data_IF_526617781407
#
_entry.id   IF_526617781407
#
_cell.length_a   1.000
_cell.length_b   1.000
_cell.length_c   1.000
_cell.angle_alpha   90.00
_cell.angle_beta   90.00
_cell.angle_gamma   90.00
#
_symmetry.space_group_name_H-M   'P 1'
#
loop_
_entity.id
_entity.type
_entity.pdbx_description
1 polymer ?
#
# COMPACT_ATOMS: atom_id res chain seq x y z
N UNK A 1 -27.03 -36.53 36.43
CA UNK A 1 -27.41 -36.20 35.25
C UNK A 1 -26.16 -35.03 34.50
N UNK A 2 -25.10 -34.57 35.33
CA UNK A 2 -24.05 -33.98 34.81
C UNK A 2 -23.49 -34.91 33.85
N UNK A 3 -23.14 -36.09 33.66
CA UNK A 3 -22.38 -36.91 32.96
C UNK A 3 -22.82 -36.59 31.13
N UNK A 4 -24.07 -36.44 31.16
CA UNK A 4 -24.97 -36.83 29.69
C UNK A 4 -25.01 -35.26 28.67
N UNK A 5 -25.03 -34.32 29.90
CA UNK A 5 -24.67 -33.23 29.21
C UNK A 5 -23.37 -33.19 28.74
N UNK A 6 -22.47 -32.96 28.98
CA UNK A 6 -20.61 -33.61 28.42
C UNK A 6 -21.09 -34.41 27.09
N UNK A 7 -21.38 -35.67 27.02
CA UNK A 7 -21.87 -36.08 25.99
C UNK A 7 -22.26 -35.35 24.94
N UNK A 8 -23.46 -34.79 24.86
CA UNK A 8 -24.29 -33.93 24.22
C UNK A 8 -23.37 -32.86 23.32
N UNK A 9 -22.73 -32.03 24.24
CA UNK A 9 -21.61 -31.08 24.17
C UNK A 9 -20.81 -31.55 23.10
N UNK A 10 -20.33 -32.60 23.24
CA UNK A 10 -19.12 -32.87 22.33
C UNK A 10 -19.46 -33.64 21.05
N UNK A 11 -20.70 -33.71 20.96
CA UNK A 11 -21.47 -34.19 19.33
C UNK A 11 -21.88 -33.33 19.00
N UNK A 12 -22.15 -32.34 19.25
CA UNK A 12 -22.52 -30.85 18.98
C UNK A 12 -21.34 -29.84 18.41
N UNK A 13 -19.94 -30.21 19.27
CA UNK A 13 -19.00 -29.29 18.45
C UNK A 13 -18.19 -30.25 17.11
N UNK A 14 -18.30 -31.82 17.35
CA UNK A 14 -18.33 -32.69 15.88
C UNK A 14 -18.73 -32.32 14.98
N UNK A 15 -20.14 -31.60 15.18
CA UNK A 15 -20.95 -31.21 13.44
C UNK A 15 -20.45 -30.09 12.86
N UNK A 16 -19.27 -29.43 13.36
CA UNK A 16 -18.88 -28.20 12.60
C UNK A 16 -17.89 -28.93 12.04
N UNK A 17 -17.01 -29.68 11.76
CA UNK A 17 -16.60 -30.26 11.05
C UNK A 17 -16.95 -30.54 9.41
N UNK A 18 -17.93 -30.36 9.24
CA UNK A 18 -18.17 -30.43 8.01
C UNK A 18 -17.23 -29.68 6.84
N UNK A 19 -16.20 -30.25 6.28
CA UNK A 19 -15.10 -29.32 5.50
C UNK A 19 -15.81 -30.11 4.52
N UNK A 20 -15.94 -28.91 3.67
CA UNK A 20 -16.62 -28.78 2.25
C UNK A 20 -14.88 -29.49 1.38
N UNK A 21 -15.02 -30.54 0.87
CA UNK A 21 -13.87 -31.40 0.24
C UNK A 21 -14.41 -30.47 -1.09
N UNK A 22 -13.18 -29.62 -1.68
CA UNK A 22 -13.01 -28.68 -3.08
C UNK A 22 -12.44 -30.32 -3.91
N UNK A 23 -13.36 -31.15 -4.30
CA UNK A 23 -12.64 -31.42 -6.03
C UNK A 23 -12.15 -30.61 -6.64
N UNK A 24 -11.05 -30.75 -6.91
CA UNK A 24 -10.16 -29.91 -8.12
C UNK A 24 -10.98 -30.45 -9.59
N UNK A 25 -11.21 -29.48 -10.39
CA UNK A 25 -11.91 -29.45 -12.11
C UNK A 25 -11.14 -30.73 -12.66
N UNK A 26 -11.87 -31.61 -12.59
CA UNK A 26 -11.58 -32.63 -14.23
C UNK A 26 -10.68 -31.61 -15.46
N UNK A 27 -9.70 -31.29 -15.93
CA UNK A 27 -9.24 -30.19 -17.16
C UNK A 27 -9.35 -31.06 -18.18
N UNK A 28 -9.02 -32.37 -18.19
CA UNK A 28 -9.09 -33.50 -19.25
C UNK A 28 -10.11 -33.72 -20.12
N UNK A 29 -11.47 -33.21 -19.46
CA UNK A 29 -12.76 -33.81 -20.09
C UNK A 29 -13.25 -32.77 -20.40
N UNK A 30 -12.68 -31.58 -20.37
CA UNK A 30 -14.19 -30.06 -19.66
C UNK A 30 -13.48 -29.24 -20.85
N UNK A 31 -14.39 -28.37 -21.85
CA UNK A 31 -13.58 -27.70 -22.69
C UNK A 31 -12.91 -26.49 -22.02
N UNK A 32 -12.52 -25.31 -22.16
CA UNK A 32 -11.82 -24.10 -21.91
C UNK A 32 -12.87 -23.36 -21.27
N UNK A 33 -13.78 -22.87 -22.47
CA UNK A 33 -14.84 -22.47 -22.52
C UNK A 33 -15.97 -22.68 -21.12
N UNK A 34 -15.96 -23.63 -21.01
CA UNK A 34 -16.95 -24.63 -19.75
C UNK A 34 -16.49 -24.16 -18.60
N UNK A 35 -14.92 -24.06 -18.43
CA UNK A 35 -14.09 -23.96 -17.15
C UNK A 35 -14.06 -22.50 -17.15
N UNK A 36 -13.99 -21.70 -17.91
CA UNK A 36 -14.08 -20.07 -17.81
C UNK A 36 -15.65 -19.60 -17.45
N UNK A 37 -16.51 -20.06 -17.94
CA UNK A 37 -17.89 -19.90 -17.39
C UNK A 37 -18.22 -20.02 -16.74
N UNK A 38 -17.81 -21.26 -16.01
CA UNK A 38 -18.32 -21.56 -14.40
C UNK A 38 -16.97 -20.57 -13.31
N UNK A 39 -15.45 -20.38 -13.54
CA UNK A 39 -14.84 -19.32 -12.67
C UNK A 39 -15.86 -17.75 -12.88
N UNK A 40 -16.42 -17.65 -13.96
CA UNK A 40 -16.92 -16.32 -14.20
C UNK A 40 -18.16 -16.53 -13.10
N UNK A 41 -18.88 -17.55 -13.33
CA UNK A 41 -20.61 -17.41 -12.87
C UNK A 41 -19.71 -17.56 -10.98
N UNK A 42 -18.67 -18.02 -10.93
CA UNK A 42 -18.35 -18.48 -9.07
C UNK A 42 -17.68 -17.03 -8.49
N UNK A 43 -17.19 -16.21 -9.71
CA UNK A 43 -16.46 -15.07 -9.12
C UNK A 43 -17.94 -13.76 -9.21
N UNK A 44 -18.69 -14.02 -9.96
CA UNK A 44 -20.05 -13.31 -10.01
C UNK A 44 -20.94 -13.86 -8.33
N UNK A 45 -20.82 -15.02 -8.26
CA UNK A 45 -21.93 -15.36 -7.30
C UNK A 45 -21.14 -15.33 -5.54
N UNK A 46 -19.90 -14.48 -5.77
CA UNK A 46 -19.03 -14.30 -4.45
C UNK A 46 -18.27 -15.81 -3.89
N UNK A 47 -18.08 -16.86 -4.98
CA UNK A 47 -17.46 -17.72 -4.31
C UNK A 47 -16.33 -17.72 -5.17
N UNK A 48 -15.74 -16.87 -4.87
CA UNK A 48 -14.14 -16.28 -5.10
C UNK A 48 -12.67 -17.20 -4.71
N UNK A 49 -12.95 -17.93 -4.03
CA UNK A 49 -12.00 -19.01 -3.57
C UNK A 49 -12.10 -20.42 -5.05
N UNK A 50 -13.59 -20.45 -5.07
CA UNK A 50 -13.60 -21.27 -6.02
C UNK A 50 -13.19 -21.21 -7.35
N UNK A 51 -13.58 -19.49 -8.10
CA UNK A 51 -13.44 -19.35 -9.14
C UNK A 51 -11.61 -19.29 -9.27
N UNK A 52 -10.92 -19.27 -8.10
CA UNK A 52 -9.51 -19.04 -8.29
C UNK A 52 -8.99 -20.04 -8.51
N UNK A 53 -9.51 -21.19 -7.68
CA UNK A 53 -8.92 -22.94 -8.66
C UNK A 53 -9.25 -23.63 -9.68
N UNK A 54 -10.74 -22.58 -10.30
CA UNK A 54 -10.59 -23.09 -11.94
C UNK A 54 -10.09 -21.79 -12.64
N UNK A 55 -9.79 -20.66 -12.12
CA UNK A 55 -8.81 -19.70 -12.95
C UNK A 55 -7.65 -20.00 -12.72
N UNK A 56 -6.92 -20.58 -12.14
CA UNK A 56 -5.64 -20.88 -11.88
C UNK A 56 -5.29 -22.69 -13.13
N UNK A 57 -6.42 -23.46 -12.62
CA UNK A 57 -6.62 -24.51 -13.57
C UNK A 57 -6.69 -24.67 -15.19
N UNK A 58 -7.30 -23.14 -15.25
CA UNK A 58 -7.16 -22.54 -16.77
C UNK A 58 -5.84 -22.23 -17.44
N UNK A 59 -5.45 -20.99 -16.58
CA UNK A 59 -3.98 -20.61 -16.73
C UNK A 59 -2.53 -21.51 -16.85
N UNK A 60 -2.90 -22.52 -15.99
CA UNK A 60 -2.11 -24.04 -15.92
C UNK A 60 -1.69 -24.71 -17.66
N UNK A 61 -3.12 -25.11 -17.88
CA UNK A 61 -3.45 -25.62 -18.53
C UNK A 61 -3.78 -25.36 -20.18
N UNK A 62 -3.64 -23.90 -19.76
CA UNK A 62 -4.24 -23.37 -21.38
C UNK A 62 -3.61 -21.85 -21.47
N UNK A 63 -1.99 -21.70 -21.13
CA UNK A 63 -1.65 -20.35 -21.08
C UNK A 63 -1.59 -19.69 -22.62
N UNK A 64 -2.27 -20.36 -23.48
CA UNK A 64 -2.02 -19.52 -24.46
C UNK A 64 -3.40 -19.85 -25.13
N UNK A 65 -4.55 -19.72 -24.39
CA UNK A 65 -5.99 -19.96 -24.41
C UNK A 65 -6.48 -18.62 -25.24
N UNK A 66 -7.62 -18.66 -25.79
CA UNK A 66 -8.08 -17.33 -26.23
C UNK A 66 -8.57 -16.24 -24.97
N UNK A 67 -8.93 -17.19 -23.88
CA UNK A 67 -9.02 -16.80 -22.63
C UNK A 67 -7.63 -16.48 -21.59
N UNK A 68 -6.82 -16.95 -22.02
CA UNK A 68 -4.93 -16.41 -21.25
C UNK A 68 -5.26 -15.09 -20.42
N UNK A 69 -5.73 -14.06 -21.30
CA UNK A 69 -5.59 -12.47 -20.78
C UNK A 69 -6.83 -12.32 -19.85
N UNK A 70 -7.81 -12.42 -20.06
CA UNK A 70 -8.86 -12.25 -19.11
C UNK A 70 -8.70 -12.86 -17.79
N UNK A 71 -8.43 -14.69 -18.19
CA UNK A 71 -8.08 -15.24 -16.98
C UNK A 71 -7.33 -14.70 -15.66
N UNK A 72 -5.92 -14.14 -16.77
CA UNK A 72 -4.95 -13.45 -15.93
C UNK A 72 -5.66 -11.76 -14.96
N UNK A 73 -6.23 -11.54 -15.99
CA UNK A 73 -7.02 -10.26 -15.00
C UNK A 73 -8.08 -10.84 -14.07
N UNK A 74 -8.56 -12.09 -14.45
CA UNK A 74 -9.54 -12.22 -13.29
C UNK A 74 -9.11 -13.06 -11.89
N UNK A 75 -7.82 -13.37 -12.40
CA UNK A 75 -7.00 -14.28 -10.91
C UNK A 75 -6.04 -12.57 -10.13
N UNK A 76 -5.73 -11.44 -11.08
CA UNK A 76 -5.19 -10.77 -10.18
C UNK A 76 -6.47 -10.04 -9.27
N UNK A 77 -7.99 -9.62 -10.23
CA UNK A 77 -8.68 -9.25 -9.26
C UNK A 77 -9.31 -10.09 -8.11
N UNK A 78 -9.40 -11.39 -7.84
CA UNK A 78 -9.77 -12.42 -7.24
C UNK A 78 -8.99 -12.45 -6.39
N UNK A 79 -7.33 -12.54 -6.57
CA UNK A 79 -6.57 -12.50 -5.14
C UNK A 79 -6.21 -11.31 -4.66
N UNK A 80 -6.97 -9.94 -4.88
CA UNK A 80 -6.81 -9.00 -4.49
C UNK A 80 -8.11 -9.30 -3.58
N UNK A 81 -9.41 -9.43 -4.14
CA UNK A 81 -10.75 -9.74 -3.25
C UNK A 81 -10.45 -10.65 -1.99
N UNK A 82 -9.56 -11.77 -2.21
CA UNK A 82 -9.17 -12.70 -0.91
C UNK A 82 -8.06 -12.27 0.33
N UNK A 83 -7.47 -11.05 -0.41
CA UNK A 83 -6.08 -10.09 0.68
C UNK A 83 -4.96 -11.39 0.28
N UNK A 84 -5.07 -12.21 -0.71
CA UNK A 84 -3.46 -12.77 -1.32
C UNK A 84 -3.11 -11.90 -1.99
N UNK A 85 -2.05 -10.40 -1.34
CA UNK A 85 -1.67 -9.19 -2.13
C UNK A 85 -0.47 -9.91 -2.90
N UNK A 86 0.31 -10.51 -2.02
CA UNK A 86 1.38 -11.01 -2.65
C UNK A 86 1.31 -11.90 -4.04
N UNK A 87 0.49 -13.02 -3.99
CA UNK A 87 -0.17 -13.61 -5.73
C UNK A 87 -0.70 -12.65 -6.22
N UNK A 88 -1.46 -11.81 -5.73
CA UNK A 88 -1.95 -10.66 -6.94
C UNK A 88 -0.58 -9.86 -7.87
N UNK A 89 0.09 -9.26 -7.09
CA UNK A 89 1.50 -8.37 -7.26
C UNK A 89 2.03 -9.74 -8.47
N UNK A 90 2.27 -10.96 -8.14
CA UNK A 90 3.35 -11.94 -8.91
C UNK A 90 2.62 -11.52 -9.83
N UNK A 91 1.28 -11.87 -10.08
CA UNK A 91 0.45 -12.46 -11.17
C UNK A 91 0.74 -10.74 -12.03
N UNK A 92 0.39 -9.82 -11.32
CA UNK A 92 0.47 -8.83 -12.39
C UNK A 92 1.75 -8.13 -12.69
N UNK A 93 3.05 -8.39 -11.93
CA UNK A 93 4.25 -8.49 -12.68
C UNK A 93 4.66 -9.20 -14.42
N UNK A 94 3.75 -10.62 -13.66
CA UNK A 94 4.15 -11.46 -14.89
C UNK A 94 3.04 -10.86 -16.17
N UNK A 95 2.15 -10.42 -15.94
CA UNK A 95 0.92 -9.94 -17.13
C UNK A 95 1.70 -9.10 -17.38
N UNK A 96 1.89 -7.78 -17.15
CA UNK A 96 2.94 -6.59 -17.64
C UNK A 96 4.03 -6.95 -18.39
N UNK A 97 4.78 -7.82 -17.33
CA UNK A 97 6.21 -8.34 -18.57
C UNK A 97 5.46 -9.28 -19.75
N UNK A 98 4.38 -9.96 -19.90
CA UNK A 98 4.21 -10.43 -20.97
C UNK A 98 3.25 -10.05 -22.11
N UNK A 99 2.12 -8.95 -21.78
CA UNK A 99 1.27 -8.31 -21.94
C UNK A 99 1.84 -6.63 -22.13
N UNK A 100 2.67 -5.92 -22.59
CA UNK A 100 2.73 -4.80 -22.57
C UNK A 100 2.22 -3.47 -22.96
N UNK A 101 1.19 -3.91 -24.11
CA UNK A 101 0.32 -3.12 -24.77
C UNK A 101 -1.24 -3.52 -24.74
N UNK A 102 -1.43 -4.25 -24.07
CA UNK A 102 -2.68 -4.36 -23.90
C UNK A 102 -3.73 -3.44 -22.93
N UNK A 103 -4.92 -3.34 -23.76
CA UNK A 103 -6.07 -1.88 -23.36
C UNK A 103 -5.95 -1.49 -22.12
N UNK A 104 -6.17 -2.80 -20.79
CA UNK A 104 -6.20 -2.39 -20.09
C UNK A 104 -5.12 -2.38 -18.79
N UNK A 105 -3.82 -2.21 -19.55
CA UNK A 105 -2.59 -2.05 -18.84
C UNK A 105 -2.56 -1.04 -17.39
N UNK A 106 -3.43 0.38 -17.46
CA UNK A 106 -3.68 1.07 -16.45
C UNK A 106 -4.38 0.38 -15.65
N UNK A 107 -5.69 -0.34 -15.73
CA UNK A 107 -6.34 -1.00 -14.47
C UNK A 107 -5.20 -1.86 -13.87
N UNK A 108 -4.55 -2.65 -14.64
CA UNK A 108 -3.17 -3.43 -14.22
C UNK A 108 -2.36 -2.59 -13.29
N UNK A 109 -1.91 -1.86 -13.80
CA UNK A 109 -0.90 -0.95 -12.82
C UNK A 109 -1.29 -0.23 -11.25
N UNK A 110 -2.65 0.30 -11.84
CA UNK A 110 -3.26 0.81 -10.59
C UNK A 110 -3.86 -0.69 -9.63
N UNK A 111 -4.23 -1.87 -9.79
CA UNK A 111 -4.11 -3.27 -9.05
C UNK A 111 -3.10 -3.39 -8.28
N UNK A 112 -1.60 -3.23 -9.31
CA UNK A 112 0.14 -3.42 -8.21
C UNK A 112 -0.33 -2.09 -7.08
N UNK A 113 -0.73 -0.78 -7.53
CA UNK A 113 -0.72 0.19 -6.17
C UNK A 113 -1.68 -0.19 -5.29
N UNK A 114 -2.98 -0.67 -5.68
CA UNK A 114 -3.64 -1.12 -4.61
C UNK A 114 -3.41 -2.14 -3.78
N UNK A 115 -2.54 -3.07 -4.39
CA UNK A 115 -2.14 -4.47 -3.45
C UNK A 115 -0.96 -4.03 -2.83
N UNK A 116 -0.10 -3.50 -3.10
CA UNK A 116 0.82 -2.44 -2.54
C UNK A 116 0.38 -1.57 -0.95
N UNK A 117 -0.56 -1.09 -1.40
CA UNK A 117 -1.22 0.07 -0.38
C UNK A 117 -1.94 -0.60 0.81
N UNK A 118 -2.30 -2.03 0.04
CA UNK A 118 -2.97 -2.67 0.52
C UNK A 118 -2.18 -4.25 2.06
N UNK A 119 -1.44 -4.10 1.58
CA UNK A 119 0.16 -4.38 2.14
C UNK A 119 0.55 -3.71 3.53
N UNK A 120 0.57 -2.58 2.94
CA UNK A 120 1.31 -1.45 3.91
C UNK A 120 0.05 -1.39 5.23
N UNK A 121 -1.03 -1.55 4.83
CA UNK A 121 -2.54 -1.03 5.28
C UNK A 121 -2.89 -2.03 6.75
N UNK A 122 -2.31 -3.55 6.19
CA UNK A 122 -2.98 -4.92 6.84
C UNK A 122 -3.82 -5.12 8.02
N UNK A 123 -5.21 -4.34 8.15
CA UNK A 123 -6.39 -4.55 8.74
C UNK A 123 -7.03 -5.16 10.02
N UNK A 124 -5.83 -5.58 11.16
CA UNK A 124 -6.24 -5.94 12.41
C UNK A 124 -5.92 -4.47 13.45
N UNK A 125 -5.22 -3.47 12.64
CA UNK A 125 -4.83 -2.18 13.43
C UNK A 125 -5.33 -1.45 13.51
N UNK A 126 -6.28 -0.99 11.71
CA UNK A 126 -7.19 0.17 11.38
C UNK A 126 -7.74 0.53 12.51
N UNK A 127 -8.61 -0.64 13.00
CA UNK A 127 -9.62 -0.81 14.24
C UNK A 127 -9.42 0.03 15.88
N UNK A 128 -8.06 -0.12 15.74
CA UNK A 128 -7.01 0.76 16.87
C UNK A 128 -6.47 2.02 16.79
N UNK A 129 -6.55 2.44 15.89
CA UNK A 129 -6.48 4.13 15.68
C UNK A 129 -4.94 4.31 15.50
N UNK A 130 -4.12 2.94 15.40
CA UNK A 130 -2.72 2.91 15.63
C UNK A 130 -1.95 3.62 14.51
N UNK A 131 -1.26 4.83 14.91
CA UNK A 131 -0.36 5.54 13.91
C UNK A 131 1.06 4.97 13.31
N UNK A 132 0.96 4.02 12.45
CA UNK A 132 1.96 3.58 11.55
C UNK A 132 3.27 4.50 10.42
N UNK A 133 3.25 5.59 11.09
CA UNK A 133 4.03 6.54 10.46
C UNK A 133 5.60 5.81 10.87
N UNK A 134 5.85 5.15 12.15
CA UNK A 134 6.64 4.47 12.52
C UNK A 134 7.24 3.24 11.73
N UNK A 135 6.22 2.22 11.19
CA UNK A 135 7.09 1.17 10.39
C UNK A 135 7.35 1.35 8.67
N UNK A 136 8.11 0.93 8.65
CA UNK A 136 9.14 0.44 7.37
C UNK A 136 8.41 0.68 6.08
N UNK A 137 8.03 1.63 5.50
CA UNK A 137 7.28 2.34 4.39
C UNK A 137 7.12 1.45 3.22
N UNK A 138 8.18 0.45 3.12
CA UNK A 138 8.22 -0.07 1.51
C UNK A 138 7.39 -0.61 0.79
N UNK A 139 6.31 -1.12 0.93
CA UNK A 139 4.97 -1.10 0.89
C UNK A 139 4.43 0.24 0.35
N UNK A 140 4.61 0.93 0.78
CA UNK A 140 3.54 2.41 0.70
C UNK A 140 4.94 2.98 -0.44
N UNK A 141 5.73 2.66 -0.71
CA UNK A 141 7.11 3.48 -1.28
C UNK A 141 6.44 2.59 -2.92
N UNK A 142 6.47 1.46 -2.57
CA UNK A 142 5.85 0.68 -4.04
C UNK A 142 4.56 1.06 -4.39
N UNK A 143 3.86 0.97 -3.94
CA UNK A 143 2.36 1.84 -4.68
C UNK A 143 2.13 3.29 -4.79
N UNK A 144 3.36 4.08 -4.04
CA UNK A 144 3.47 5.46 -4.72
C UNK A 144 4.08 5.56 -5.68
N UNK A 145 5.33 4.78 -5.93
CA UNK A 145 5.98 4.59 -7.40
C UNK A 145 4.76 3.96 -8.57
N UNK A 146 4.06 3.28 -8.17
CA UNK A 146 2.78 2.67 -8.92
C UNK A 146 1.94 3.75 -9.67
N UNK A 147 1.45 4.55 -8.52
CA UNK A 147 0.48 5.04 -8.57
C UNK A 147 1.05 6.19 -9.58
N UNK A 148 2.35 6.89 -9.27
CA UNK A 148 3.11 7.43 -9.80
C UNK A 148 3.30 7.43 -11.69
N UNK A 149 3.12 6.45 -11.83
CA UNK A 149 3.95 6.12 -13.22
C UNK A 149 2.58 6.05 -13.46
N UNK A 150 1.13 5.64 -13.46
CA UNK A 150 -0.42 5.48 -13.99
C UNK A 150 -0.79 6.69 -13.78
N UNK A 151 -0.55 7.88 -13.48
CA UNK A 151 -0.37 9.07 -13.51
C UNK A 151 0.03 9.94 -14.33
N UNK A 152 1.45 9.55 -14.60
CA UNK A 152 2.42 10.34 -15.41
C UNK A 152 2.04 9.58 -17.00
N UNK A 153 1.97 8.11 -16.72
CA UNK A 153 2.02 7.36 -18.51
C UNK A 153 0.14 7.58 -19.00
N UNK A 154 -0.42 7.27 -18.32
CA UNK A 154 -2.19 6.82 -18.39
C UNK A 154 -3.28 8.21 -17.71
N UNK A 155 -2.99 9.64 -17.75
CA UNK A 155 -3.40 10.34 -17.18
C UNK A 155 -4.62 10.26 -17.50
N UNK A 156 -5.29 10.36 -18.59
CA UNK A 156 -7.09 9.80 -18.90
C UNK A 156 -7.50 8.59 -18.78
N UNK A 157 -6.44 7.86 -18.26
CA UNK A 157 -7.45 6.57 -17.32
C UNK A 157 -8.37 6.97 -16.32
N UNK A 158 -9.67 6.08 -16.09
CA UNK A 158 -10.25 6.19 -15.32
C UNK A 158 -10.04 5.98 -13.97
N UNK A 159 -9.04 5.38 -13.75
CA UNK A 159 -8.16 5.12 -12.56
C UNK A 159 -7.05 6.25 -12.00
N UNK A 160 -7.07 7.34 -13.08
CA UNK A 160 -5.97 8.29 -12.62
C UNK A 160 -6.34 9.13 -11.32
N UNK A 161 -7.41 9.35 -11.51
CA UNK A 161 -8.45 10.76 -10.26
C UNK A 161 -8.15 10.11 -9.02
N UNK A 162 -8.58 8.74 -8.87
CA UNK A 162 -8.30 7.23 -7.10
C UNK A 162 -6.85 7.59 -6.95
N UNK A 163 -5.84 7.66 -7.94
CA UNK A 163 -4.49 7.56 -7.51
C UNK A 163 -4.42 8.35 -7.18
N UNK A 164 -4.12 9.74 -8.14
CA UNK A 164 -3.81 11.08 -7.23
C UNK A 164 -4.35 11.13 -5.98
N UNK A 165 -5.29 10.87 -5.69
CA UNK A 165 -5.79 11.32 -4.29
C UNK A 165 -5.10 9.93 -3.44
N UNK A 166 -4.64 9.08 -3.50
CA UNK A 166 -4.10 7.99 -3.27
C UNK A 166 -2.40 8.75 -2.93
N UNK A 167 -1.72 9.03 -4.00
CA UNK A 167 -0.46 9.54 -3.80
C UNK A 167 -0.56 10.78 -2.86
N UNK A 168 -1.49 11.37 -3.07
CA UNK A 168 -1.21 12.69 -1.92
C UNK A 168 -1.61 11.94 -0.16
N UNK A 169 -2.04 10.70 -0.16
CA UNK A 169 -2.34 10.10 1.26
C UNK A 169 -0.92 9.59 1.06
N UNK A 170 -0.26 8.93 0.68
CA UNK A 170 1.25 7.70 0.56
C UNK A 170 2.27 8.99 1.03
N UNK A 171 2.42 9.90 -0.18
CA UNK A 171 3.07 10.99 0.23
C UNK A 171 3.33 11.70 1.71
N UNK A 172 1.95 12.44 2.17
CA UNK A 172 2.11 12.53 3.19
C UNK A 172 2.37 11.49 4.61
N UNK A 173 2.40 10.13 4.59
CA UNK A 173 2.73 9.00 5.46
C UNK A 173 3.90 8.64 5.12
N UNK A 174 4.35 8.87 3.99
CA UNK A 174 6.02 8.09 3.65
C UNK A 174 6.66 9.67 4.54
N UNK A 175 6.50 10.70 4.55
CA UNK A 175 7.12 11.72 4.94
C UNK A 175 7.04 11.85 6.84
N UNK A 176 6.01 11.47 7.05
CA UNK A 176 5.91 11.56 8.43
C UNK A 176 6.70 10.02 8.97
N UNK A 177 7.29 9.27 8.25
CA UNK A 177 8.02 8.22 8.51
C UNK A 177 9.49 9.03 8.65
N UNK A 178 9.55 9.38 7.76
CA UNK A 178 10.97 10.02 7.58
C UNK A 178 11.70 11.01 8.83
N UNK A 179 10.50 11.75 8.82
CA UNK A 179 10.46 12.76 10.20
C UNK A 179 10.59 12.16 11.37
N UNK A 180 10.18 10.40 11.40
CA UNK A 180 10.13 9.93 13.14
C UNK A 180 11.59 9.46 12.81
N UNK A 181 12.11 8.96 11.66
CA UNK A 181 13.61 8.61 11.59
C UNK A 181 14.54 9.67 11.91
N UNK A 182 14.32 10.38 11.44
CA UNK A 182 14.94 11.30 12.02
C UNK A 182 14.97 12.48 13.56
N UNK A 183 13.96 12.57 13.87
CA UNK A 183 13.89 12.53 15.36
C UNK A 183 14.32 11.68 16.10
N UNK A 184 14.24 10.38 15.34
CA UNK A 184 15.06 9.13 16.30
C UNK A 184 16.68 9.59 16.30
N UNK A 185 17.48 10.23 14.68
CA UNK A 185 18.66 10.18 15.05
C UNK A 185 19.15 11.14 15.73
N UNK A 186 18.10 12.64 15.90
CA UNK A 186 18.35 14.12 16.65
C UNK A 186 18.16 13.20 18.06
N UNK A 187 17.73 12.25 18.85
CA UNK A 187 18.00 12.08 20.12
C UNK A 187 19.00 11.36 20.57
N UNK A 188 19.82 10.83 19.48
CA UNK A 188 21.42 10.00 19.61
C UNK A 188 22.51 11.27 19.12
N UNK A 189 21.97 12.48 18.76
CA UNK A 189 23.31 13.55 18.60
C UNK A 189 23.32 13.13 16.58
N UNK A 190 23.07 12.04 16.08
CA UNK A 190 23.74 11.39 14.77
C UNK A 190 22.75 12.70 14.12
N UNK A 191 23.75 13.82 13.68
CA UNK A 191 23.68 15.21 12.70
C UNK A 191 23.89 15.10 11.42
N UNK A 192 24.92 14.35 11.10
CA UNK A 192 24.78 14.29 9.47
C UNK A 192 23.64 13.03 9.37
N UNK A 193 23.20 12.10 9.79
CA UNK A 193 21.88 11.32 9.33
C UNK A 193 20.78 12.42 9.10
N UNK A 194 20.43 12.90 9.99
CA UNK A 194 19.19 14.22 10.34
C UNK A 194 19.41 14.54 9.04
N UNK A 195 20.72 15.93 8.91
CA UNK A 195 20.78 16.38 7.37
C UNK A 195 20.41 15.59 6.13
N UNK A 196 20.87 14.02 6.59
CA UNK A 196 20.66 13.09 5.18
C UNK A 196 19.01 13.19 4.91
N UNK A 197 18.59 12.74 5.94
CA UNK A 197 17.27 11.87 5.87
C UNK A 197 16.11 13.54 5.64
N UNK A 198 16.52 14.77 6.11
CA UNK A 198 15.82 15.40 5.21
C UNK A 198 16.05 16.27 4.68
N UNK A 199 16.84 16.25 3.65
CA UNK A 199 17.37 16.73 2.79
C UNK A 199 16.75 15.60 1.35
N UNK A 200 16.64 14.00 1.90
CA UNK A 200 15.82 13.66 1.25
C UNK A 200 14.56 13.88 0.69
N UNK A 201 13.77 13.83 2.20
CA UNK A 201 12.19 14.68 2.26
C UNK A 201 12.33 15.74 1.72
N UNK A 202 12.78 16.97 1.24
CA UNK A 202 12.88 18.18 0.28
C UNK A 202 13.13 17.60 -0.58
N UNK A 203 13.53 16.59 -1.22
CA UNK A 203 13.78 15.98 -2.81
C UNK A 203 12.32 15.13 -3.23
N UNK A 204 12.20 14.75 -2.23
CA UNK A 204 11.03 13.71 -2.32
C UNK A 204 9.47 14.57 -2.21
N UNK A 205 9.53 14.84 -0.93
CA UNK A 205 7.98 15.33 -0.29
C UNK A 205 8.17 17.07 0.05
N UNK A 206 8.71 18.01 -0.74
CA UNK A 206 8.95 19.06 -0.09
C UNK A 206 7.93 19.98 0.21
N UNK A 207 6.25 19.73 -0.36
CA UNK A 207 5.15 20.43 0.23
C UNK A 207 4.76 19.41 1.08
N UNK A 208 4.90 18.76 2.13
CA UNK A 208 4.17 17.89 2.98
C UNK A 208 4.72 18.72 4.69
N UNK A 209 3.68 19.10 5.38
CA UNK A 209 4.40 19.42 6.54
C UNK A 209 4.96 18.58 7.52
N UNK A 210 5.22 17.24 7.08
CA UNK A 210 6.43 16.71 7.92
C UNK A 210 8.01 16.81 7.61
N UNK A 211 7.42 17.41 6.01
CA UNK A 211 9.19 17.76 5.98
C UNK A 211 9.54 19.49 6.29
N UNK A 212 8.40 19.81 5.99
CA UNK A 212 8.27 21.47 6.59
C UNK A 212 8.79 21.75 8.37
N UNK A 213 8.41 20.38 9.13
CA UNK A 213 9.04 20.54 10.26
C UNK A 213 10.32 19.96 10.76
N UNK A 214 10.92 18.62 9.39
CA UNK A 214 11.94 18.78 9.84
C UNK A 214 13.05 19.69 9.44
N UNK A 215 12.76 20.68 8.84
CA UNK A 215 13.61 21.46 8.69
C UNK A 215 14.20 21.95 9.81
N UNK A 216 13.22 21.77 10.92
CA UNK A 216 14.10 22.27 12.28
C UNK A 216 15.20 21.71 12.75
N UNK A 217 14.86 20.22 12.44
CA UNK A 217 15.71 19.11 12.99
C UNK A 217 17.15 19.11 12.27
N UNK A 218 16.91 19.68 10.74
CA UNK A 218 18.01 19.91 10.10
C UNK A 218 18.87 21.25 10.63
N UNK A 219 18.15 22.71 10.75
CA UNK A 219 19.13 23.52 11.51
C UNK A 219 19.57 23.42 12.46
N UNK A 220 18.88 22.28 13.06
CA UNK A 220 19.67 22.11 14.96
C UNK A 220 20.77 21.73 14.44
N UNK A 221 20.64 20.26 13.59
CA UNK A 221 22.06 19.72 13.47
C UNK A 221 23.35 20.39 12.56
N UNK A 222 22.66 21.37 11.68
CA UNK A 222 23.61 22.08 11.68
C UNK A 222 24.33 23.08 12.58
N UNK A 223 23.86 23.11 13.19
CA UNK A 223 23.97 24.31 14.11
C UNK A 223 25.37 23.45 15.61
N UNK A 224 24.33 22.03 15.60
CA UNK A 224 25.39 21.43 16.30
C UNK A 224 27.01 20.71 15.90
N UNK A 225 26.35 20.92 14.76
CA UNK A 225 28.13 20.56 13.44
C UNK A 225 28.95 21.99 13.64
N UNK A 226 28.11 22.79 13.64
CA UNK A 226 28.98 24.84 13.86
C UNK A 226 28.97 24.98 12.21
N UNK A 227 27.78 24.30 11.56
CA UNK A 227 27.70 24.48 10.12
C UNK A 227 26.94 25.94 9.55
N UNK A 228 27.59 26.82 10.31
CA UNK A 228 26.34 28.13 10.39
C UNK A 228 25.86 28.75 9.26
N UNK A 229 26.70 28.63 7.81
CA UNK A 229 26.09 28.98 6.72
C UNK A 229 24.99 28.88 5.95
N UNK A 230 25.06 26.80 6.43
CA UNK A 230 23.94 26.20 6.33
C UNK A 230 22.32 26.84 6.96
N UNK A 231 22.77 26.57 8.13
CA UNK A 231 22.28 26.88 8.81
C UNK A 231 21.17 27.84 8.66
N UNK A 232 22.01 29.11 8.89
CA UNK A 232 21.40 30.19 8.11
C UNK A 232 20.36 30.06 6.64
N UNK A 233 20.89 29.08 5.78
CA UNK A 233 20.08 29.09 4.35
C UNK A 233 18.83 28.37 5.34
N UNK A 234 18.71 27.56 6.13
CA UNK A 234 17.46 26.39 6.90
C UNK A 234 16.24 27.29 7.46
N UNK A 235 17.31 28.49 7.78
CA UNK A 235 16.24 29.49 8.53
C UNK A 235 15.87 30.09 7.74
N UNK A 236 16.39 31.06 6.68
CA UNK A 236 15.48 31.37 5.31
C UNK A 236 14.83 30.69 4.91
N UNK A 237 14.94 29.67 4.49
CA UNK A 237 13.63 28.53 4.39
C UNK A 237 12.50 28.14 4.82
N UNK A 238 12.87 27.88 6.28
CA UNK A 238 11.67 28.27 7.68
C UNK A 238 10.91 29.32 7.35
N UNK A 239 11.28 30.38 7.29
CA UNK A 239 10.97 31.63 7.42
C UNK A 239 10.25 32.19 5.90
N UNK A 240 10.79 31.60 4.61
CA UNK A 240 9.91 31.58 3.74
C UNK A 240 8.39 30.68 4.11
N UNK A 241 8.47 29.63 4.53
CA UNK A 241 7.18 28.97 4.74
C UNK A 241 6.19 29.23 5.76
N UNK A 242 6.90 29.66 6.32
CA UNK A 242 5.91 30.76 7.76
C UNK A 242 5.58 31.75 6.94
N UNK A 243 5.89 32.79 6.18
CA UNK A 243 5.26 33.71 5.85
C UNK A 243 4.43 33.01 4.75
N UNK A 244 4.10 32.19 3.77
CA UNK A 244 3.10 31.83 2.79
C UNK A 244 2.10 31.10 3.58
N UNK A 245 1.95 30.83 4.91
CA UNK A 245 0.45 30.64 5.71
C UNK A 245 -0.36 31.02 6.19
N UNK A 246 -0.92 30.89 5.89
CA UNK A 246 -2.85 32.34 6.10
C UNK A 246 -2.66 32.12 7.57
N UNK A 247 -2.90 33.30 8.51
CA UNK A 247 -2.95 33.56 9.27
C UNK A 247 -3.58 32.42 10.51
N UNK A 248 -4.72 32.23 10.71
CA UNK A 248 -5.71 31.48 10.90
C UNK A 248 -5.03 30.28 10.88
N UNK A 249 -4.21 29.39 9.92
CA UNK A 249 -3.58 28.49 10.50
C UNK A 249 -1.83 28.35 11.18
N UNK A 250 -1.50 29.51 11.24
CA UNK A 250 0.04 30.19 12.09
C UNK A 250 -0.18 29.37 13.44
N UNK A 251 -0.95 29.43 14.31
CA UNK A 251 -1.36 28.53 15.68
C UNK A 251 -0.99 27.60 15.87
N UNK A 252 -1.61 26.66 15.08
CA UNK A 252 -1.64 24.86 14.40
C UNK A 252 -0.38 24.70 13.95
N UNK A 253 0.20 25.19 12.96
CA UNK A 253 1.45 25.42 12.44
C UNK A 253 2.30 25.19 13.55
N UNK A 254 2.39 26.22 14.48
CA UNK A 254 3.27 26.36 15.30
C UNK A 254 3.39 25.56 16.81
N UNK A 255 2.57 25.11 16.94
CA UNK A 255 2.11 24.14 17.89
C UNK A 255 2.65 22.41 17.55
N UNK A 256 2.08 22.22 16.11
CA UNK A 256 2.74 20.95 15.44
C UNK A 256 4.92 21.11 15.40
N UNK A 257 5.03 22.40 14.88
CA UNK A 257 5.90 23.09 14.94
C UNK A 257 7.27 22.89 15.97
N UNK A 258 6.29 22.81 17.71
CA UNK A 258 6.85 22.92 18.75
C UNK A 258 7.31 21.26 18.91
N UNK A 259 6.64 20.57 18.74
CA UNK A 259 6.23 19.18 18.93
C UNK A 259 6.87 17.83 18.10
N UNK A 260 7.70 18.84 17.40
CA UNK A 260 9.00 17.88 16.88
C UNK A 260 9.99 18.05 17.63
N UNK A 261 10.36 18.44 18.26
CA UNK A 261 11.53 18.53 19.77
C UNK A 261 10.85 17.62 20.94
N UNK A 262 9.26 17.57 21.31
CA UNK A 262 9.22 17.07 22.23
C UNK A 262 8.74 15.17 21.84
N UNK A 263 8.96 14.51 21.14
CA UNK A 263 8.26 13.59 20.87
C UNK A 263 7.80 12.67 21.44
N UNK A 264 6.77 12.60 21.82
CA UNK A 264 6.09 11.29 22.66
C UNK A 264 4.83 11.18 22.00
#
# INVERSE_FOLDING_TARGET
>A
MKLRLHTLLVIALSSVLIGCTSSKPDVESVPEIELYNKAKNELEGGNIKSSITVLETIDKNYPFGPFSQQVQLDLIYAYYKTADYPLAIASIDRFLKLNPIHPNIDWVIYMRGISNMAQSDNTIQGWFNVDRSDRDPEFAMAAFKDFTYLVSSFPNSSYAADAKKRLIYLKNRIAQYELKVAQYYTKRGAYVAVINRVTQMLSLFPDTDATKAALLLMHNAYNELGLTDESQKVEKLIQANLDNIPIEEKKSYFSRFLSVFNGG
#
